data_IF_955926289513
#
_entry.id   IF_955926289513
#
_cell.length_a   1.000
_cell.length_b   1.000
_cell.length_c   1.000
_cell.angle_alpha   90.00
_cell.angle_beta   90.00
_cell.angle_gamma   90.00
#
_symmetry.space_group_name_H-M   'P 1'
#
loop_
_entity.id
_entity.type
_entity.pdbx_description
1 polymer ?
#
# COMPACT_ATOMS: atom_id res chain seq x y z
N UNK A 1 -38.67 27.84 -50.06
CA UNK A 1 -38.61 26.90 -49.58
C UNK A 1 -38.46 26.51 -48.11
N UNK A 2 -38.74 26.54 -47.02
CA UNK A 2 -38.58 26.41 -45.60
C UNK A 2 -37.01 25.64 -45.67
N UNK A 3 -36.09 26.31 -44.99
CA UNK A 3 -35.24 25.59 -44.95
C UNK A 3 -35.49 24.51 -43.86
N UNK A 4 -35.22 22.95 -44.14
CA UNK A 4 -35.99 22.03 -42.61
C UNK A 4 -34.63 21.90 -42.19
N UNK A 5 -34.17 22.57 -40.88
CA UNK A 5 -33.66 22.35 -39.75
C UNK A 5 -33.29 20.68 -39.15
N UNK A 6 -32.13 21.06 -38.72
CA UNK A 6 -31.61 19.07 -38.73
C UNK A 6 -32.82 18.32 -37.91
N UNK A 7 -32.66 17.38 -38.75
CA UNK A 7 -33.89 16.22 -38.31
C UNK A 7 -34.20 15.94 -36.59
N UNK A 8 -35.00 15.95 -35.86
CA UNK A 8 -34.62 15.77 -34.50
C UNK A 8 -35.46 14.62 -34.43
N UNK A 9 -34.70 13.37 -34.27
CA UNK A 9 -35.53 12.17 -33.68
C UNK A 9 -35.37 11.48 -32.32
N UNK A 10 -36.43 11.16 -31.90
CA UNK A 10 -36.62 10.45 -30.78
C UNK A 10 -35.90 9.23 -30.88
N UNK A 11 -35.16 8.39 -30.59
CA UNK A 11 -34.61 6.97 -30.97
C UNK A 11 -33.76 6.44 -29.19
N UNK A 12 -33.47 5.10 -29.08
CA UNK A 12 -33.17 4.15 -28.43
C UNK A 12 -31.73 4.22 -29.17
N UNK A 13 -30.45 4.96 -27.87
CA UNK A 13 -29.53 4.61 -28.58
C UNK A 13 -28.64 4.00 -27.72
N UNK A 14 -28.14 2.73 -28.67
CA UNK A 14 -26.98 1.70 -27.93
C UNK A 14 -25.50 1.63 -27.83
N UNK A 15 -24.76 2.08 -26.32
CA UNK A 15 -23.44 2.25 -26.77
C UNK A 15 -22.77 1.14 -26.05
N UNK A 16 -21.79 0.48 -26.46
CA UNK A 16 -21.20 -0.94 -25.70
C UNK A 16 -19.30 -0.19 -25.98
N UNK A 17 -18.61 -0.78 -25.16
CA UNK A 17 -17.46 -0.72 -24.74
C UNK A 17 -16.87 -2.32 -24.48
N UNK A 18 -15.45 -2.58 -24.52
CA UNK A 18 -14.82 -3.58 -24.17
C UNK A 18 -14.25 -3.24 -22.94
N UNK A 19 -14.89 -4.47 -21.71
CA UNK A 19 -14.33 -3.98 -20.10
C UNK A 19 -12.94 -4.33 -20.21
N UNK A 20 -11.94 -3.55 -19.66
CA UNK A 20 -10.50 -3.48 -19.70
C UNK A 20 -9.82 -3.11 -21.00
N UNK A 21 -9.97 -3.29 -21.92
CA UNK A 21 -9.80 -3.13 -22.96
C UNK A 21 -8.07 -2.75 -23.23
N UNK A 22 -7.60 -1.66 -22.49
CA UNK A 22 -6.38 -1.25 -22.55
C UNK A 22 -5.10 -2.21 -21.93
N UNK A 23 -5.79 -2.85 -21.18
CA UNK A 23 -5.37 -4.51 -20.01
C UNK A 23 -4.71 -5.46 -21.50
N UNK A 24 -5.91 -5.90 -22.34
CA UNK A 24 -5.80 -6.89 -23.23
C UNK A 24 -4.53 -6.36 -24.22
N UNK A 25 -4.51 -5.07 -24.71
CA UNK A 25 -4.04 -5.00 -25.57
C UNK A 25 -2.68 -5.08 -25.26
N UNK A 26 -2.22 -4.14 -24.10
CA UNK A 26 -0.56 -4.37 -23.04
C UNK A 26 -0.23 -5.81 -23.10
N UNK A 27 -1.44 -6.44 -23.02
CA UNK A 27 -0.65 -8.36 -23.03
C UNK A 27 -0.44 -8.89 -24.08
N UNK A 28 -1.63 -8.72 -25.01
CA UNK A 28 -1.29 -9.37 -26.47
C UNK A 28 -1.94 -8.84 -27.21
N UNK A 29 -1.50 -8.03 -28.66
CA UNK A 29 -1.93 -7.36 -29.54
C UNK A 29 -2.47 -7.79 -30.44
N UNK A 30 -2.20 -8.97 -31.44
CA UNK A 30 -2.47 -9.65 -32.62
C UNK A 30 -3.79 -10.74 -31.95
N UNK A 31 -3.98 -11.48 -30.78
CA UNK A 31 -5.06 -11.81 -30.55
C UNK A 31 -6.13 -11.34 -29.78
N UNK A 32 -6.25 -9.86 -29.43
CA UNK A 32 -6.75 -9.02 -29.26
C UNK A 32 -7.87 -8.16 -29.90
N UNK A 33 -6.70 -7.75 -31.57
CA UNK A 33 -7.75 -7.39 -32.59
C UNK A 33 -8.49 -8.50 -33.44
N UNK A 34 -8.07 -9.59 -33.18
CA UNK A 34 -8.66 -11.13 -33.93
C UNK A 34 -10.07 -10.96 -33.51
N UNK A 35 -10.08 -11.39 -32.16
CA UNK A 35 -11.52 -11.43 -30.97
C UNK A 35 -11.89 -10.37 -30.57
N UNK A 36 -11.54 -9.09 -30.90
CA UNK A 36 -12.72 -7.72 -31.39
C UNK A 36 -13.30 -7.60 -32.90
N UNK A 37 -12.21 -8.22 -33.77
CA UNK A 37 -13.16 -7.85 -35.01
C UNK A 37 -14.31 -8.61 -34.85
N UNK A 38 -14.00 -10.19 -34.84
CA UNK A 38 -15.25 -11.18 -34.35
C UNK A 38 -16.97 -11.04 -33.80
N UNK A 39 -16.16 -9.91 -32.10
CA UNK A 39 -16.97 -9.73 -31.89
C UNK A 39 -18.04 -8.09 -32.38
N UNK A 40 -17.53 -7.54 -32.83
CA UNK A 40 -17.87 -6.65 -33.87
C UNK A 40 -18.52 -7.00 -34.76
N UNK A 41 -17.75 -8.09 -35.60
CA UNK A 41 -19.11 -8.80 -36.17
C UNK A 41 -20.55 -9.48 -35.81
N UNK A 42 -20.04 -10.07 -34.83
CA UNK A 42 -21.43 -10.31 -33.59
C UNK A 42 -22.55 -9.44 -33.47
N UNK A 43 -21.79 -8.19 -32.84
CA UNK A 43 -22.31 -6.73 -33.11
C UNK A 43 -23.27 -6.49 -34.30
N UNK A 44 -23.01 -6.18 -35.65
CA UNK A 44 -23.14 -5.78 -36.51
C UNK A 44 -24.43 -6.50 -37.06
N UNK A 45 -24.35 -8.20 -37.06
CA UNK A 45 -25.26 -8.96 -37.34
C UNK A 45 -26.62 -8.87 -36.29
N UNK A 46 -26.64 -8.65 -34.91
CA UNK A 46 -27.43 -8.53 -34.01
C UNK A 46 -28.29 -6.93 -34.40
N UNK A 47 -27.39 -5.97 -34.84
CA UNK A 47 -27.71 -4.64 -34.85
C UNK A 47 -29.06 -4.49 -36.00
N UNK A 48 -28.90 -5.58 -37.26
CA UNK A 48 -29.19 -5.62 -38.84
C UNK A 48 -30.46 -6.34 -38.17
N UNK A 49 -30.44 -7.78 -37.42
CA UNK A 49 -31.33 -8.48 -37.23
C UNK A 49 -32.60 -7.36 -36.23
N UNK A 50 -32.43 -7.02 -35.61
CA UNK A 50 -33.56 -6.32 -34.52
C UNK A 50 -34.20 -4.75 -35.25
N UNK A 51 -33.51 -4.83 -36.37
CA UNK A 51 -33.68 -3.58 -37.39
C UNK A 51 -33.13 -1.98 -36.91
N UNK A 52 -32.34 -2.17 -36.29
CA UNK A 52 -31.11 -1.04 -35.64
C UNK A 52 -30.62 -0.64 -37.02
N UNK A 53 -29.94 0.73 -36.45
CA UNK A 53 -28.96 1.29 -37.46
C UNK A 53 -27.43 1.34 -36.67
N UNK A 54 -26.42 0.63 -37.08
CA UNK A 54 -25.32 0.97 -36.56
C UNK A 54 -24.96 2.31 -37.05
N UNK A 55 -23.84 3.44 -36.06
CA UNK A 55 -23.38 4.35 -36.34
C UNK A 55 -22.22 4.90 -35.97
N UNK A 56 -21.64 3.84 -35.20
CA UNK A 56 -20.08 3.86 -35.16
C UNK A 56 -19.54 2.46 -34.77
N UNK A 57 -18.58 1.81 -35.25
CA UNK A 57 -17.72 1.07 -34.79
C UNK A 57 -16.28 1.14 -34.47
N UNK A 58 -15.64 2.24 -34.19
CA UNK A 58 -14.38 2.83 -33.78
C UNK A 58 -13.61 2.03 -33.03
N UNK A 59 -12.71 2.13 -32.68
CA UNK A 59 -11.55 1.53 -31.80
C UNK A 59 -12.42 0.25 -31.21
N UNK A 60 -12.37 0.17 -29.58
CA UNK A 60 -13.20 -1.19 -28.84
C UNK A 60 -15.15 -0.49 -28.55
N UNK A 61 -15.01 0.61 -28.42
CA UNK A 61 -16.59 1.41 -28.59
C UNK A 61 -17.12 0.94 -30.13
N UNK A 62 -18.68 0.56 -29.79
CA UNK A 62 -20.01 0.43 -30.85
C UNK A 62 -20.88 1.66 -30.16
N UNK A 63 -21.70 1.95 -31.20
CA UNK A 63 -22.67 2.72 -31.08
C UNK A 63 -23.60 2.56 -32.17
N UNK A 64 -25.05 2.04 -31.74
CA UNK A 64 -26.54 2.10 -32.65
C UNK A 64 -27.17 2.92 -32.27
N UNK A 65 -28.55 2.94 -32.98
CA UNK A 65 -29.81 3.82 -32.87
C UNK A 65 -30.41 2.94 -33.73
N UNK A 66 -31.65 3.09 -32.27
CA UNK A 66 -32.94 1.75 -32.54
C UNK A 66 -34.12 3.00 -32.81
N UNK A 67 -35.36 2.77 -33.31
CA UNK A 67 -36.52 3.21 -33.53
C UNK A 67 -37.20 2.65 -32.74
N UNK A 68 -37.16 1.69 -32.14
CA UNK A 68 -37.80 0.41 -31.06
C UNK A 68 -37.20 0.30 -29.56
N UNK A 69 -37.37 1.01 -28.39
CA UNK A 69 -36.46 0.57 -27.55
C UNK A 69 -36.65 -0.91 -26.70
N UNK A 70 -37.28 -1.65 -27.25
CA UNK A 70 -37.57 -2.75 -27.06
C UNK A 70 -36.28 -3.79 -27.77
N UNK A 71 -36.81 -3.34 -29.33
CA UNK A 71 -35.79 -4.08 -30.04
C UNK A 71 -34.35 -3.65 -29.47
N UNK A 72 -34.31 -2.22 -28.98
CA UNK A 72 -32.69 -2.07 -28.55
C UNK A 72 -32.15 -2.82 -27.44
N UNK A 73 -33.08 -2.93 -26.30
CA UNK A 73 -33.10 -4.23 -24.88
C UNK A 73 -32.82 -5.72 -25.64
N UNK A 74 -33.84 -6.13 -26.70
CA UNK A 74 -33.73 -7.50 -27.16
C UNK A 74 -32.50 -7.65 -28.02
N UNK A 75 -31.70 -6.89 -28.58
CA UNK A 75 -30.71 -7.06 -29.19
C UNK A 75 -29.69 -6.99 -28.01
N UNK A 76 -29.73 -6.08 -27.48
CA UNK A 76 -28.37 -6.14 -26.46
C UNK A 76 -28.40 -7.69 -25.62
N UNK A 77 -29.53 -8.30 -25.17
CA UNK A 77 -29.14 -9.29 -24.52
C UNK A 77 -28.82 -10.57 -25.38
N UNK A 78 -29.61 -10.78 -26.42
CA UNK A 78 -29.13 -11.42 -27.81
C UNK A 78 -27.12 -10.84 -28.07
N UNK A 79 -26.97 -10.17 -27.83
CA UNK A 79 -25.66 -9.73 -27.54
C UNK A 79 -24.33 -10.33 -27.06
N UNK A 80 -24.88 -10.33 -25.68
CA UNK A 80 -24.63 -10.68 -24.47
C UNK A 80 -24.62 -11.43 -24.24
N UNK A 81 -25.56 -12.97 -24.66
CA UNK A 81 -25.76 -14.52 -24.28
C UNK A 81 -24.89 -15.01 -25.45
N UNK A 82 -24.86 -14.79 -26.69
CA UNK A 82 -23.81 -15.10 -27.85
C UNK A 82 -22.28 -14.57 -27.51
N UNK A 83 -21.81 -13.86 -26.88
CA UNK A 83 -20.50 -13.22 -26.80
C UNK A 83 -19.63 -14.00 -25.35
N UNK A 84 -21.08 -14.43 -24.54
CA UNK A 84 -20.51 -14.82 -22.85
C UNK A 84 -20.33 -16.84 -23.36
N UNK A 85 -21.13 -17.18 -24.55
CA UNK A 85 -21.34 -18.55 -25.19
C UNK A 85 -19.98 -18.54 -26.02
N UNK A 86 -19.04 -17.65 -26.66
CA UNK A 86 -18.10 -17.23 -27.40
C UNK A 86 -16.70 -17.19 -26.40
N UNK A 87 -16.81 -16.54 -25.47
CA UNK A 87 -15.62 -16.41 -24.42
C UNK A 87 -15.91 -17.92 -23.03
N UNK A 88 -16.95 -18.48 -23.14
CA UNK A 88 -17.29 -19.77 -22.59
C UNK A 88 -15.73 -21.00 -23.26
N UNK A 89 -15.39 -20.48 -25.05
CA UNK A 89 -14.70 -21.61 -25.17
C UNK A 89 -13.29 -21.02 -25.72
N UNK A 90 -12.75 -19.69 -25.17
CA UNK A 90 -11.85 -19.07 -24.97
C UNK A 90 -10.97 -18.94 -23.54
N UNK A 91 -9.63 -18.95 -23.77
CA UNK A 91 -9.05 -19.40 -22.43
C UNK A 91 -9.17 -18.15 -22.37
N UNK A 92 -8.70 -17.54 -20.36
CA UNK A 92 -9.51 -16.77 -19.73
C UNK A 92 -8.94 -15.33 -19.69
N UNK A 93 -7.56 -15.36 -20.33
CA UNK A 93 -6.96 -14.27 -21.10
C UNK A 93 -7.50 -13.27 -22.16
N UNK A 94 -8.34 -14.56 -22.98
CA UNK A 94 -9.10 -13.98 -24.16
C UNK A 94 -10.43 -13.76 -24.32
N UNK A 95 -10.67 -14.00 -23.61
CA UNK A 95 -12.12 -13.56 -22.95
C UNK A 95 -12.49 -12.35 -23.24
N UNK A 96 -13.32 -11.48 -23.60
CA UNK A 96 -13.58 -10.22 -23.98
C UNK A 96 -15.09 -10.04 -23.20
N UNK A 97 -15.48 -9.45 -22.46
CA UNK A 97 -16.55 -9.04 -22.26
C UNK A 97 -16.73 -7.56 -22.39
N UNK A 98 -18.31 -6.99 -23.28
CA UNK A 98 -18.91 -5.87 -23.27
C UNK A 98 -19.33 -5.13 -22.31
N UNK A 99 -19.67 -3.85 -21.62
CA UNK A 99 -20.54 -3.19 -21.34
C UNK A 99 -21.88 -2.38 -22.29
N UNK A 100 -22.77 -2.56 -21.91
CA UNK A 100 -23.71 -1.81 -22.75
C UNK A 100 -24.66 -1.05 -21.71
N UNK A 101 -25.10 0.15 -22.39
CA UNK A 101 -25.64 1.32 -22.22
C UNK A 101 -27.07 1.92 -23.30
N UNK A 102 -28.06 1.54 -23.01
CA UNK A 102 -29.25 2.37 -23.51
C UNK A 102 -29.97 2.45 -23.05
N UNK A 103 -29.92 4.46 -23.98
CA UNK A 103 -30.99 5.40 -23.56
C UNK A 103 -32.03 5.91 -24.31
N UNK A 104 -33.30 6.08 -24.48
CA UNK A 104 -34.28 6.81 -25.04
C UNK A 104 -34.11 8.22 -24.94
N UNK A 105 -33.86 9.09 -26.16
CA UNK A 105 -33.65 10.66 -26.07
C UNK A 105 -33.20 10.92 -27.53
N UNK A 106 -33.64 12.53 -27.34
CA UNK A 106 -33.54 13.18 -28.57
C UNK A 106 -32.45 13.57 -29.20
N UNK A 107 -32.20 13.10 -30.38
CA UNK A 107 -30.92 13.26 -31.34
C UNK A 107 -31.12 13.82 -32.53
N UNK A 108 -30.31 14.55 -33.24
CA UNK A 108 -30.03 14.79 -34.03
C UNK A 108 -29.23 14.49 -35.30
N UNK A 109 -29.62 13.40 -36.48
CA UNK A 109 -29.50 12.56 -36.87
C UNK A 109 -28.89 13.60 -38.45
N UNK A 110 -27.72 13.72 -38.81
CA UNK A 110 -26.51 13.72 -39.59
C UNK A 110 -26.40 12.61 -40.68
N UNK A 111 -26.71 12.18 -41.96
CA UNK A 111 -26.35 10.86 -42.34
C UNK A 111 -26.25 10.01 -41.76
N UNK A 112 -24.91 9.50 -41.25
CA UNK A 112 -24.60 8.34 -40.64
C UNK A 112 -23.89 8.56 -39.12
N UNK A 113 -24.14 9.77 -38.96
CA UNK A 113 -23.76 10.05 -37.46
C UNK A 113 -25.22 10.70 -36.81
N UNK A 114 -24.77 10.24 -35.44
CA UNK A 114 -26.05 10.62 -34.20
C UNK A 114 -25.15 11.84 -33.24
N UNK A 115 -25.95 12.85 -33.33
CA UNK A 115 -25.44 13.91 -32.10
C UNK A 115 -26.34 14.17 -31.13
N UNK A 116 -26.13 14.90 -29.59
CA UNK A 116 -27.09 15.20 -28.70
C UNK A 116 -26.49 14.48 -27.36
N UNK A 117 -27.57 15.02 -26.37
CA UNK A 117 -27.29 14.42 -25.04
C UNK A 117 -27.80 12.99 -24.82
N UNK A 118 -28.52 12.44 -25.87
CA UNK A 118 -29.17 10.86 -25.40
C UNK A 118 -27.86 10.43 -25.63
N UNK A 119 -26.71 10.40 -26.38
CA UNK A 119 -25.85 10.03 -26.98
C UNK A 119 -24.76 9.67 -25.53
N UNK A 120 -24.71 10.65 -24.92
CA UNK A 120 -23.61 10.83 -23.62
C UNK A 120 -24.53 10.27 -22.93
N UNK A 121 -25.94 10.33 -22.20
CA UNK A 121 -26.90 9.39 -21.33
C UNK A 121 -26.11 7.83 -22.00
N UNK A 122 -26.23 7.60 -22.92
CA UNK A 122 -26.42 6.12 -23.60
C UNK A 122 -24.69 5.52 -23.17
N UNK A 123 -23.38 6.14 -23.54
CA UNK A 123 -21.93 6.30 -23.40
C UNK A 123 -21.67 6.04 -21.17
N UNK A 124 -22.38 7.15 -20.64
CA UNK A 124 -22.23 7.37 -18.93
C UNK A 124 -23.22 5.73 -18.42
N UNK A 125 -24.47 5.11 -18.90
CA UNK A 125 -24.86 3.79 -18.53
C UNK A 125 -23.91 2.79 -19.31
N UNK A 126 -23.35 2.76 -20.09
CA UNK A 126 -22.34 2.12 -20.22
C UNK A 126 -21.03 1.55 -19.39
N UNK A 127 -20.59 3.17 -18.63
CA UNK A 127 -19.67 2.96 -18.12
C UNK A 127 -20.27 3.00 -16.74
N UNK A 128 -21.17 2.61 -16.25
CA UNK A 128 -21.85 2.07 -15.09
C UNK A 128 -22.56 0.42 -15.08
N UNK A 129 -22.16 -0.28 -16.17
CA UNK A 129 -22.34 -1.64 -16.51
C UNK A 129 -21.55 -2.42 -15.45
N UNK A 130 -21.54 -3.45 -15.24
CA UNK A 130 -20.24 -3.83 -14.74
C UNK A 130 -19.98 -5.02 -15.95
N UNK A 131 -18.82 -6.12 -16.03
CA UNK A 131 -18.18 -6.55 -17.31
C UNK A 131 -19.72 -7.80 -17.40
N UNK A 132 -19.78 -7.74 -18.82
CA UNK A 132 -21.18 -8.51 -19.28
C UNK A 132 -22.39 -7.51 -18.98
N UNK A 133 -22.53 -6.36 -18.32
CA UNK A 133 -23.52 -6.36 -17.84
C UNK A 133 -24.10 -4.97 -19.20
N UNK A 134 -25.61 -4.45 -18.95
CA UNK A 134 -26.46 -4.32 -19.76
C UNK A 134 -27.48 -3.36 -18.69
N UNK A 135 -27.23 -1.67 -19.18
CA UNK A 135 -27.57 -0.81 -18.09
C UNK A 135 -27.93 -0.11 -19.06
N UNK A 136 -29.51 0.12 -19.13
CA UNK A 136 -31.21 1.37 -19.15
C UNK A 136 -31.50 2.39 -18.26
N UNK A 137 -31.84 3.15 -19.04
CA UNK A 137 -32.37 4.44 -18.32
C UNK A 137 -33.86 4.48 -18.00
N UNK A 138 -34.58 5.28 -17.17
CA UNK A 138 -35.56 4.73 -16.74
C UNK A 138 -36.66 5.29 -18.09
N UNK A 139 -36.37 5.76 -19.18
CA UNK A 139 -36.85 6.33 -19.90
C UNK A 139 -37.20 5.11 -21.22
N UNK A 140 -36.33 4.32 -21.21
CA UNK A 140 -36.34 3.10 -21.88
C UNK A 140 -37.05 1.61 -20.96
N UNK A 141 -36.52 2.00 -19.41
CA UNK A 141 -37.13 0.51 -18.64
C UNK A 141 -38.95 1.21 -18.70
N UNK A 142 -39.75 2.61 -18.88
CA UNK A 142 -40.60 2.78 -18.70
C UNK A 142 -41.41 2.20 -20.00
N UNK A 143 -41.21 2.23 -21.26
CA UNK A 143 -41.60 1.60 -22.72
C UNK A 143 -41.33 0.26 -22.78
N UNK A 144 -40.69 -0.89 -21.76
CA UNK A 144 -40.14 -2.02 -22.31
C UNK A 144 -40.36 -2.86 -21.12
N UNK A 145 -40.49 -2.50 -19.75
CA UNK A 145 -40.72 -3.46 -18.83
C UNK A 145 -42.03 -4.21 -19.03
N UNK A 146 -42.89 -4.32 -19.47
CA UNK A 146 -44.23 -4.74 -19.66
C UNK A 146 -44.03 -5.76 -21.04
N UNK A 147 -43.11 -5.53 -21.89
CA UNK A 147 -42.61 -6.08 -23.20
C UNK A 147 -41.80 -7.11 -23.29
N UNK A 148 -40.76 -6.88 -22.74
CA UNK A 148 -39.90 -8.64 -22.47
C UNK A 148 -40.20 -9.07 -20.80
N UNK A 149 -39.67 -10.30 -21.65
CA UNK A 149 -39.29 -11.11 -20.09
C UNK A 149 -38.20 -11.28 -19.35
N UNK A 150 -37.52 -10.01 -19.67
CA UNK A 150 -35.87 -9.90 -18.54
C UNK A 150 -36.39 -9.20 -17.51
N UNK A 151 -35.38 -9.13 -15.78
CA UNK A 151 -35.63 -8.79 -14.93
C UNK A 151 -35.12 -7.47 -14.76
N UNK A 152 -35.54 -6.61 -15.00
CA UNK A 152 -34.87 -4.71 -14.37
C UNK A 152 -35.11 -4.47 -13.07
N UNK A 153 -33.50 -4.42 -12.60
CA UNK A 153 -33.26 -4.12 -11.53
C UNK A 153 -32.65 -2.58 -11.18
N UNK A 154 -33.67 -1.90 -10.45
CA UNK A 154 -33.37 -0.46 -9.91
C UNK A 154 -31.78 -0.26 -9.31
N UNK A 155 -31.29 0.47 -9.37
CA UNK A 155 -29.88 0.93 -9.44
C UNK A 155 -30.13 2.42 -8.77
N UNK A 156 -31.04 3.00 -8.89
CA UNK A 156 -30.96 4.26 -8.15
C UNK A 156 -31.02 5.48 -9.32
N UNK A 157 -31.02 6.48 -9.03
CA UNK A 157 -31.26 7.96 -9.36
C UNK A 157 -29.53 7.96 -9.87
N UNK A 158 -28.34 8.10 -10.61
CA UNK A 158 -27.75 8.61 -11.18
C UNK A 158 -27.42 10.36 -11.82
N UNK A 159 -26.52 10.98 -11.30
CA UNK A 159 -26.12 12.30 -12.03
C UNK A 159 -25.12 11.58 -13.00
N UNK A 160 -25.40 12.54 -13.73
CA UNK A 160 -24.47 11.97 -15.06
C UNK A 160 -24.24 13.82 -15.69
N UNK A 161 -23.00 14.11 -16.08
CA UNK A 161 -22.17 15.22 -16.44
C UNK A 161 -23.07 16.08 -17.70
N UNK A 162 -23.69 17.48 -17.59
CA UNK A 162 -24.23 18.04 -18.26
C UNK A 162 -25.42 17.91 -18.56
N UNK A 163 -26.21 16.74 -18.01
CA UNK A 163 -27.37 16.71 -17.40
C UNK A 163 -28.15 17.25 -16.17
N UNK A 164 -29.36 18.26 -16.29
CA UNK A 164 -29.60 18.70 -14.97
C UNK A 164 -30.19 17.87 -14.30
N UNK A 165 -31.19 16.97 -14.66
CA UNK A 165 -32.05 15.98 -13.73
C UNK A 165 -31.28 14.42 -13.61
N UNK A 166 -31.11 14.32 -12.56
CA UNK A 166 -30.67 12.82 -12.10
C UNK A 166 -31.13 11.83 -13.18
N UNK A 167 -30.45 10.89 -13.70
CA UNK A 167 -31.30 9.85 -14.91
C UNK A 167 -31.45 8.65 -13.81
N UNK A 168 -32.68 8.06 -13.75
CA UNK A 168 -33.18 6.79 -13.38
C UNK A 168 -32.33 5.88 -13.68
N UNK A 169 -31.68 4.73 -13.09
CA UNK A 169 -31.28 3.63 -13.69
C UNK A 169 -31.34 2.12 -13.37
N UNK A 170 -31.88 0.92 -14.95
CA UNK A 170 -31.83 0.08 -14.57
C UNK A 170 -31.26 -0.79 -14.88
N UNK A 171 -30.56 -2.18 -14.34
CA UNK A 171 -29.97 -3.31 -14.94
C UNK A 171 -30.67 -4.12 -15.53
N UNK A 172 -30.30 -4.56 -16.59
CA UNK A 172 -30.93 -5.29 -17.18
C UNK A 172 -30.22 -7.42 -17.39
N UNK A 173 -31.18 -7.72 -16.53
CA UNK A 173 -30.64 -9.26 -16.27
C UNK A 173 -31.37 -10.39 -17.16
N UNK A 174 -30.75 -10.83 -18.11
CA UNK A 174 -31.73 -12.08 -18.84
C UNK A 174 -32.57 -13.40 -18.04
N UNK A 175 -33.08 -13.68 -18.53
CA UNK A 175 -34.38 -14.34 -18.14
C UNK A 175 -33.69 -15.42 -17.43
N UNK A 176 -32.78 -16.14 -17.94
CA UNK A 176 -31.84 -17.71 -17.78
C UNK A 176 -30.99 -17.21 -16.73
N UNK A 177 -30.50 -15.61 -16.37
CA UNK A 177 -29.76 -15.60 -15.28
C UNK A 177 -30.11 -15.45 -13.81
N UNK A 178 -31.92 -15.33 -13.69
CA UNK A 178 -31.95 -14.54 -12.87
C UNK A 178 -31.96 -15.15 -11.41
N UNK A 179 -32.34 -16.36 -11.71
CA UNK A 179 -31.40 -17.13 -10.62
C UNK A 179 -30.00 -16.99 -9.52
N UNK A 180 -29.44 -16.97 -10.77
CA UNK A 180 -28.01 -17.14 -10.66
C UNK A 180 -27.41 -15.78 -10.14
N UNK A 181 -28.04 -14.42 -10.49
CA UNK A 181 -28.46 -12.75 -10.08
C UNK A 181 -28.81 -12.79 -8.91
N UNK A 182 -29.85 -13.54 -8.42
CA UNK A 182 -30.47 -13.18 -7.24
C UNK A 182 -29.38 -13.90 -6.24
N UNK A 183 -28.83 -14.45 -6.50
CA UNK A 183 -28.06 -15.60 -5.43
C UNK A 183 -26.67 -14.60 -5.56
N UNK A 184 -26.34 -14.33 -6.32
CA UNK A 184 -24.88 -13.12 -6.11
C UNK A 184 -25.52 -11.87 -5.69
N UNK A 185 -26.20 -11.08 -5.74
CA UNK A 185 -26.94 -9.90 -5.20
C UNK A 185 -26.79 -10.25 -3.36
N UNK A 186 -27.76 -11.52 -3.04
CA UNK A 186 -27.99 -11.89 -1.95
C UNK A 186 -26.65 -12.28 -0.88
N UNK A 187 -25.49 -12.92 -1.35
CA UNK A 187 -24.37 -12.88 -0.66
C UNK A 187 -23.37 -11.35 -0.86
N UNK A 188 -23.43 -10.83 -2.03
CA UNK A 188 -22.82 -9.58 -1.59
C UNK A 188 -23.83 -8.54 -0.85
N UNK A 189 -24.93 -8.27 -0.94
CA UNK A 189 -25.80 -7.98 0.07
C UNK A 189 -25.19 -8.64 1.68
N UNK A 190 -25.31 -9.78 1.86
CA UNK A 190 -24.71 -10.40 2.98
C UNK A 190 -22.76 -9.93 3.21
N UNK A 191 -22.47 -9.71 2.39
CA UNK A 191 -20.87 -9.22 2.83
C UNK A 191 -21.00 -8.08 2.73
N UNK A 192 -21.82 -7.18 2.66
CA UNK A 192 -22.37 -5.60 2.80
C UNK A 192 -22.63 -5.22 3.94
N UNK A 193 -23.67 -6.14 4.59
CA UNK A 193 -24.11 -6.09 5.76
C UNK A 193 -22.95 -6.52 7.09
N UNK A 194 -22.63 -7.68 6.38
CA UNK A 194 -21.16 -8.22 7.75
C UNK A 194 -20.35 -7.40 7.53
N UNK A 195 -19.84 -6.36 6.22
CA UNK A 195 -18.92 -4.85 6.54
C UNK A 195 -18.93 -3.94 6.84
N UNK A 196 -20.71 -3.77 6.99
CA UNK A 196 -21.30 -2.69 7.85
C UNK A 196 -21.62 -2.77 9.17
N UNK A 197 -21.64 -4.23 9.54
CA UNK A 197 -21.48 -5.00 11.19
C UNK A 197 -20.54 -4.40 11.88
N UNK A 198 -19.61 -5.00 10.68
CA UNK A 198 -18.25 -4.85 11.44
C UNK A 198 -17.70 -3.09 10.65
N UNK A 199 -17.89 -2.10 10.58
CA UNK A 199 -17.78 -0.67 9.90
C UNK A 199 -18.78 -0.27 11.62
N UNK A 200 -19.93 -0.51 12.22
CA UNK A 200 -20.68 -0.10 12.97
C UNK A 200 -20.10 -0.45 14.36
N UNK A 201 -19.50 -1.47 14.32
CA UNK A 201 -18.92 -2.10 15.93
C UNK A 201 -17.36 -1.07 15.55
N UNK A 202 -16.68 -0.90 14.43
CA UNK A 202 -15.26 0.50 14.57
C UNK A 202 -15.80 1.34 15.04
N UNK A 203 -17.23 2.05 14.22
CA UNK A 203 -17.71 3.28 14.87
C UNK A 203 -18.13 3.87 16.09
N UNK A 204 -18.80 2.64 16.79
CA UNK A 204 -18.79 2.69 18.04
C UNK A 204 -17.78 2.09 18.67
N UNK A 205 -16.32 1.75 18.38
CA UNK A 205 -15.59 1.44 18.69
C UNK A 205 -14.89 2.99 18.90
N UNK A 206 -15.09 3.89 17.64
CA UNK A 206 -14.26 5.26 17.67
C UNK A 206 -14.89 6.70 18.19
N UNK A 207 -16.07 6.30 18.38
CA UNK A 207 -17.15 7.37 18.97
C UNK A 207 -16.70 6.82 20.87
N UNK A 208 -16.17 5.80 21.08
CA UNK A 208 -15.69 5.66 22.74
C UNK A 208 -14.30 5.82 22.55
N UNK A 209 -13.34 5.83 21.60
CA UNK A 209 -12.16 6.00 21.48
C UNK A 209 -11.71 7.92 21.38
N UNK A 210 -12.97 8.36 20.98
CA UNK A 210 -12.69 10.14 20.95
C UNK A 210 -13.10 10.26 22.14
N UNK A 211 -13.75 9.93 23.19
CA UNK A 211 -14.25 10.22 24.48
C UNK A 211 -13.12 10.23 25.46
N UNK A 212 -12.08 8.73 24.75
CA UNK A 212 -10.81 8.86 25.67
C UNK A 212 -9.85 9.61 25.58
N UNK A 213 -9.68 10.25 27.13
CA UNK A 213 -8.51 11.33 26.81
C UNK A 213 -6.89 10.63 26.47
N UNK A 214 -6.58 11.65 25.77
CA UNK A 214 -5.03 10.92 25.10
C UNK A 214 -3.89 10.88 26.43
N UNK A 215 -4.16 9.47 26.72
CA UNK A 215 -3.43 9.18 28.00
C UNK A 215 -3.26 7.98 27.29
N UNK A 216 -1.87 7.15 26.84
CA UNK A 216 -1.54 5.85 26.59
C UNK A 216 -2.10 4.80 25.58
N UNK A 217 -1.75 5.08 24.49
CA UNK A 217 -1.71 3.65 23.60
C UNK A 217 -1.30 2.65 24.78
N UNK A 218 -2.02 1.54 24.34
CA UNK A 218 -1.12 0.10 25.73
C UNK A 218 0.14 -0.05 24.98
N UNK A 219 1.03 0.69 25.44
CA UNK A 219 2.50 -0.14 25.07
C UNK A 219 2.35 -1.84 25.42
N UNK A 220 2.48 -2.00 24.17
CA UNK A 220 2.59 -3.95 24.76
C UNK A 220 3.62 -3.76 25.49
N UNK A 221 3.21 -4.57 26.71
CA UNK A 221 3.99 -4.37 28.45
C UNK A 221 5.26 -4.63 28.05
N UNK A 222 6.53 -3.54 28.67
CA UNK A 222 7.75 -3.98 28.93
C UNK A 222 7.59 -5.85 29.15
N UNK A 223 8.44 -5.62 28.47
CA UNK A 223 8.88 -7.11 29.10
C UNK A 223 10.15 -7.66 30.08
N UNK A 224 10.12 -8.02 31.33
CA UNK A 224 10.87 -8.21 31.90
C UNK A 224 12.58 -8.81 31.93
N UNK A 225 12.63 -8.58 31.12
CA UNK A 225 14.35 -8.77 30.14
C UNK A 225 15.32 -8.28 31.61
N UNK A 226 16.18 -9.51 31.47
CA UNK A 226 17.79 -9.17 32.17
C UNK A 226 18.04 -7.60 32.13
N UNK A 227 18.37 -6.79 32.72
CA UNK A 227 18.92 -5.67 32.86
C UNK A 227 20.08 -5.89 33.19
N UNK A 228 21.47 -5.60 32.49
CA UNK A 228 23.06 -5.98 33.78
C UNK A 228 23.85 -4.79 32.61
N UNK A 229 25.45 -4.46 33.90
CA UNK A 229 26.51 -4.13 33.03
C UNK A 229 27.44 -5.05 33.64
N UNK A 230 28.86 -4.88 32.53
CA UNK A 230 29.76 -6.05 33.33
C UNK A 230 30.86 -5.39 34.10
N UNK A 231 31.01 -3.95 34.09
CA UNK A 231 31.41 -2.88 34.87
C UNK A 231 30.98 -1.69 35.41
N UNK A 232 31.24 -1.09 36.57
CA UNK A 232 30.25 0.40 37.31
C UNK A 232 30.47 1.30 35.60
N UNK A 233 31.47 1.32 34.84
CA UNK A 233 31.64 2.22 33.83
C UNK A 233 31.14 1.84 32.71
N UNK A 234 31.03 0.61 32.30
CA UNK A 234 30.32 0.21 31.37
C UNK A 234 29.07 0.20 30.64
N UNK A 235 28.26 0.07 29.59
CA UNK A 235 27.39 0.37 28.89
C UNK A 235 26.21 -0.91 29.61
N UNK A 236 25.18 -0.24 30.01
CA UNK A 236 23.96 -0.95 30.54
C UNK A 236 23.62 -1.74 29.09
N UNK A 237 23.25 -3.33 29.46
CA UNK A 237 23.11 -4.02 28.33
C UNK A 237 21.43 -5.02 28.63
N UNK A 238 20.50 -5.05 27.59
CA UNK A 238 19.44 -6.08 28.53
C UNK A 238 19.58 -7.02 27.46
N UNK A 239 19.35 -8.55 28.08
CA UNK A 239 19.42 -9.96 27.41
C UNK A 239 18.39 -10.06 26.55
N UNK A 240 18.27 -10.07 24.84
CA UNK A 240 17.56 -10.01 23.98
C UNK A 240 17.33 -11.64 23.83
N UNK A 241 16.11 -12.23 24.35
CA UNK A 241 15.60 -13.55 24.07
C UNK A 241 15.74 -13.92 22.64
N UNK A 242 16.42 -15.32 22.14
CA UNK A 242 16.26 -15.62 20.56
C UNK A 242 14.93 -15.72 20.19
N UNK A 243 14.74 -15.93 19.16
CA UNK A 243 13.07 -15.73 18.08
C UNK A 243 13.64 -15.63 16.98
N UNK A 244 12.61 -15.92 15.64
CA UNK A 244 12.04 -15.50 14.99
C UNK A 244 11.11 -14.30 14.34
N UNK A 245 11.76 -13.33 13.55
CA UNK A 245 11.16 -12.32 12.91
C UNK A 245 10.70 -12.17 11.44
N UNK A 246 10.26 -11.29 10.96
CA UNK A 246 10.44 -10.80 9.76
C UNK A 246 11.14 -9.46 9.13
N UNK A 247 11.94 -9.98 8.59
CA UNK A 247 12.75 -8.23 8.01
C UNK A 247 12.28 -8.11 6.82
N UNK A 248 12.59 -6.51 7.48
CA UNK A 248 12.13 -5.75 6.35
C UNK A 248 10.38 -5.39 6.17
N UNK A 249 10.20 -4.29 5.22
CA UNK A 249 8.84 -3.71 5.27
C UNK A 249 8.39 -4.28 3.73
N UNK A 250 7.13 -4.44 3.51
CA UNK A 250 5.84 -4.61 2.04
C UNK A 250 5.89 -3.33 1.10
N UNK A 251 6.06 -3.11 0.35
CA UNK A 251 5.19 -2.30 -0.30
C UNK A 251 4.51 -1.37 -0.07
N UNK A 252 3.18 -2.13 0.48
CA UNK A 252 2.36 -1.49 1.22
C UNK A 252 2.70 -0.61 2.48
N UNK A 253 4.00 -0.69 3.07
CA UNK A 253 4.29 0.16 4.30
C UNK A 253 4.26 1.64 3.27
N UNK A 254 3.72 2.69 4.23
CA UNK A 254 4.38 3.83 4.20
C UNK A 254 5.63 4.08 4.21
N UNK A 255 5.97 5.21 3.33
CA UNK A 255 7.53 5.41 3.33
C UNK A 255 8.17 4.38 3.18
N UNK A 256 8.64 3.22 2.48
CA UNK A 256 8.99 2.03 1.91
C UNK A 256 9.91 2.27 0.82
N UNK A 257 11.14 1.97 1.34
CA UNK A 257 11.93 1.78 -0.04
C UNK A 257 12.76 0.52 -0.42
N UNK A 258 12.97 0.30 -1.68
CA UNK A 258 13.05 -1.34 -2.39
C UNK A 258 14.37 -1.48 -1.56
N UNK A 259 14.98 -1.21 -0.98
CA UNK A 259 16.37 -1.48 -0.16
C UNK A 259 15.78 -2.58 0.95
N UNK A 260 14.77 -2.14 1.57
CA UNK A 260 13.70 -2.81 2.60
C UNK A 260 13.42 -4.45 2.34
N UNK A 261 13.39 -4.81 0.84
CA UNK A 261 12.66 -5.58 0.57
C UNK A 261 13.51 -7.10 -0.12
N UNK A 262 13.39 -8.08 -0.45
CA UNK A 262 12.19 -8.50 -0.09
C UNK A 262 11.77 -9.13 1.44
N UNK A 263 10.82 -8.71 1.99
CA UNK A 263 10.32 -9.12 3.94
C UNK A 263 10.73 -10.55 4.48
N UNK A 264 11.48 -10.82 5.02
CA UNK A 264 12.12 -12.77 4.77
C UNK A 264 11.87 -12.44 6.22
N UNK A 265 11.65 -13.91 6.76
CA UNK A 265 11.66 -14.76 8.00
C UNK A 265 12.98 -14.72 8.34
N UNK A 266 13.70 -14.18 9.93
CA UNK A 266 14.96 -14.30 10.10
C UNK A 266 15.25 -15.03 11.00
N UNK A 267 16.00 -15.93 11.63
CA UNK A 267 16.20 -16.28 12.69
C UNK A 267 17.10 -16.08 13.99
N UNK A 268 16.68 -15.48 15.00
CA UNK A 268 17.68 -14.90 15.86
C UNK A 268 17.86 -16.47 16.79
N UNK A 269 19.33 -17.08 16.28
CA UNK A 269 19.48 -18.33 16.97
C UNK A 269 19.61 -18.35 18.61
N UNK A 270 20.37 -17.41 19.00
CA UNK A 270 21.14 -17.51 20.51
C UNK A 270 20.39 -16.54 21.29
N UNK A 271 19.91 -16.20 22.13
CA UNK A 271 19.98 -15.05 23.23
C UNK A 271 20.93 -14.26 23.10
N UNK A 272 21.13 -12.95 22.90
CA UNK A 272 22.59 -12.04 23.17
C UNK A 272 21.99 -10.82 23.43
N UNK A 273 22.78 -10.10 23.86
CA UNK A 273 22.81 -8.80 24.70
C UNK A 273 23.11 -7.56 24.68
N UNK A 274 22.05 -6.64 24.13
CA UNK A 274 22.42 -5.63 23.52
C UNK A 274 22.39 -4.22 24.35
N UNK A 275 23.15 -2.98 24.26
CA UNK A 275 23.40 -1.95 25.04
C UNK A 275 21.90 -1.49 25.27
N UNK A 276 21.32 -0.68 26.34
CA UNK A 276 20.27 -0.47 26.57
C UNK A 276 19.45 0.59 25.66
N UNK A 277 20.65 1.80 25.80
CA UNK A 277 21.33 2.70 25.13
C UNK A 277 22.04 2.95 24.19
N UNK A 278 21.74 3.67 22.94
CA UNK A 278 23.28 3.83 21.99
C UNK A 278 24.87 4.39 23.01
N UNK A 279 25.73 4.01 22.38
CA UNK A 279 26.51 4.38 23.47
C UNK A 279 26.51 6.00 23.64
N UNK A 280 27.31 6.41 25.24
CA UNK A 280 27.14 7.93 25.41
C UNK A 280 28.27 8.14 24.92
N UNK A 281 28.34 9.72 25.14
CA UNK A 281 29.80 10.74 25.20
C UNK A 281 30.56 10.03 26.28
N UNK A 282 29.83 10.05 27.81
CA UNK A 282 30.47 9.40 28.95
C UNK A 282 30.76 8.37 28.90
N UNK A 283 30.02 7.40 28.14
CA UNK A 283 31.09 5.80 27.97
C UNK A 283 32.40 6.17 27.37
N UNK A 284 32.05 6.84 25.76
CA UNK A 284 32.97 7.20 24.94
C UNK A 284 34.10 7.86 25.67
N UNK A 285 34.46 8.96 26.59
CA UNK A 285 35.15 9.31 27.09
C UNK A 285 35.77 8.57 28.33
N UNK A 286 35.35 7.38 28.38
CA UNK A 286 36.10 6.48 29.41
C UNK A 286 37.02 5.88 28.29
N UNK A 287 36.92 5.49 27.24
CA UNK A 287 38.02 4.69 26.52
C UNK A 287 39.05 5.70 25.84
N UNK A 288 38.65 7.29 26.24
CA UNK A 288 39.56 7.96 25.93
C UNK A 288 40.44 8.09 26.91
N UNK A 289 40.22 8.58 28.65
CA UNK A 289 40.86 8.47 29.29
C UNK A 289 41.54 7.70 29.59
N UNK A 290 41.22 6.14 29.28
CA UNK A 290 42.31 4.94 29.29
C UNK A 290 43.21 5.17 28.51
N UNK A 291 43.52 5.67 27.23
CA UNK A 291 44.04 5.95 26.36
C UNK A 291 44.13 4.83 24.95
N UNK A 292 42.80 4.32 25.16
CA UNK A 292 42.39 2.92 23.91
C UNK A 292 41.81 4.05 22.94
N UNK A 293 40.86 4.57 23.01
CA UNK A 293 39.79 5.10 21.60
C UNK A 293 41.29 6.66 21.34
N UNK A 294 41.55 7.39 20.97
CA UNK A 294 42.05 8.26 20.18
C UNK A 294 41.05 9.62 19.50
N UNK A 295 40.09 9.12 19.18
CA UNK A 295 39.33 10.13 18.52
C UNK A 295 38.26 10.73 19.33
N UNK A 296 38.45 11.92 19.61
CA UNK A 296 37.66 12.90 20.92
C UNK A 296 36.15 13.67 19.90
N UNK A 297 35.30 13.08 19.68
CA UNK A 297 34.16 13.69 18.71
C UNK A 297 33.67 15.13 19.98
N UNK A 298 33.73 16.12 18.92
CA UNK A 298 32.58 17.59 19.68
C UNK A 298 31.29 16.86 19.86
N UNK A 299 30.83 17.40 20.69
CA UNK A 299 29.10 17.43 21.05
C UNK A 299 28.19 18.57 21.07
N UNK A 300 29.05 19.47 20.35
CA UNK A 300 28.58 20.53 19.19
C UNK A 300 28.04 21.51 20.77
N UNK A 301 28.07 21.65 21.71
CA UNK A 301 27.44 22.14 23.04
C UNK A 301 25.79 21.54 23.08
N UNK A 302 25.88 20.65 22.75
CA UNK A 302 24.19 19.95 22.84
C UNK A 302 24.18 19.29 24.15
N UNK A 303 25.37 18.69 25.08
CA UNK A 303 25.33 18.22 26.17
C UNK A 303 26.29 17.09 26.23
N UNK A 304 27.23 17.07 26.69
CA UNK A 304 28.13 15.61 26.91
C UNK A 304 27.21 14.27 28.05
N UNK A 305 28.06 13.71 28.18
CA UNK A 305 27.97 12.71 29.20
C UNK A 305 26.98 11.64 28.57
N UNK A 306 25.59 11.93 29.15
CA UNK A 306 24.49 11.44 28.29
C UNK A 306 23.61 11.41 27.18
N UNK A 307 24.65 12.47 26.51
CA UNK A 307 24.19 12.35 25.25
C UNK A 307 24.43 10.82 24.67
N UNK A 308 24.02 10.46 23.13
CA UNK A 308 24.41 9.70 22.09
C UNK A 308 25.20 10.08 21.96
N UNK A 309 26.69 9.74 21.85
CA UNK A 309 28.34 9.94 20.60
C UNK A 309 27.89 10.33 19.16
N UNK A 310 28.22 11.11 18.28
CA UNK A 310 28.50 11.09 17.31
C UNK A 310 29.16 11.25 16.82
N UNK A 311 29.36 11.47 15.57
CA UNK A 311 30.77 12.26 14.68
C UNK A 311 32.15 11.20 15.08
N UNK A 312 31.60 9.78 15.06
CA UNK A 312 32.26 8.69 15.17
C UNK A 312 32.15 7.87 13.81
N UNK A 313 33.05 7.27 13.19
CA UNK A 313 32.85 6.50 11.94
C UNK A 313 33.55 4.94 12.48
N UNK A 314 33.53 3.76 11.44
CA UNK A 314 33.83 2.63 11.51
C UNK A 314 34.91 2.24 12.63
N UNK A 315 36.15 2.81 12.31
CA UNK A 315 37.35 2.64 12.73
C UNK A 315 37.49 3.15 14.64
N UNK A 316 37.00 4.24 14.04
CA UNK A 316 37.07 4.46 15.78
C UNK A 316 36.02 3.71 16.47
N UNK A 317 34.96 3.30 15.76
CA UNK A 317 34.03 2.34 16.88
C UNK A 317 35.05 0.79 16.95
N UNK A 318 35.63 0.29 16.19
CA UNK A 318 36.40 -0.97 16.26
C UNK A 318 37.23 -0.70 17.28
N UNK A 319 38.00 0.44 17.55
CA UNK A 319 38.84 0.42 18.67
C UNK A 319 37.59 0.51 19.96
N UNK A 320 37.04 1.24 20.13
CA UNK A 320 35.70 1.31 21.62
C UNK A 320 35.62 -0.04 21.33
N UNK A 321 34.88 -0.34 20.62
CA UNK A 321 34.65 -2.29 20.62
C UNK A 321 35.51 -3.28 21.45
N UNK A 322 37.14 -2.91 21.08
CA UNK A 322 37.84 -3.60 21.12
C UNK A 322 38.46 -3.26 22.31
N UNK A 323 38.76 -2.35 23.27
CA UNK A 323 38.61 -1.64 24.53
C UNK A 323 38.16 -2.60 25.13
N UNK A 324 36.38 -2.36 25.00
CA UNK A 324 35.52 -2.92 25.76
C UNK A 324 35.54 -4.47 25.97
N UNK A 325 35.76 -5.24 24.96
CA UNK A 325 36.59 -6.93 24.84
C UNK A 325 37.89 -6.59 26.26
N UNK A 326 38.77 -5.93 25.84
CA UNK A 326 39.98 -6.04 26.72
C UNK A 326 39.09 -5.77 28.21
N UNK A 327 38.73 -4.56 28.36
CA UNK A 327 38.09 -4.05 29.32
C UNK A 327 37.38 -5.51 30.35
N UNK A 328 36.72 -5.72 29.97
CA UNK A 328 35.30 -7.07 30.77
C UNK A 328 35.46 -8.50 30.37
N UNK A 329 36.91 -8.59 29.63
CA UNK A 329 37.08 -10.10 28.97
C UNK A 329 35.36 -10.49 28.19
N UNK A 330 34.98 -9.62 27.91
CA UNK A 330 33.82 -10.56 27.40
C UNK A 330 33.67 -9.99 25.85
N UNK A 331 32.66 -10.73 24.83
CA UNK A 331 32.56 -10.88 23.54
C UNK A 331 31.40 -9.77 23.32
N UNK A 332 32.05 -8.50 23.37
CA UNK A 332 31.19 -7.28 22.84
C UNK A 332 31.28 -7.04 21.48
N UNK A 333 30.98 -6.47 20.79
CA UNK A 333 30.40 -6.13 19.00
C UNK A 333 29.58 -5.20 18.69
N UNK A 334 29.64 -5.16 17.34
CA UNK A 334 28.41 -4.60 16.83
C UNK A 334 27.17 -5.37 16.42
N UNK A 335 26.29 -5.01 16.84
CA UNK A 335 25.35 -6.08 16.62
C UNK A 335 25.46 -6.56 15.36
N UNK A 336 24.81 -7.28 14.76
CA UNK A 336 24.56 -7.43 13.10
C UNK A 336 22.91 -6.43 12.72
N UNK A 337 23.00 -6.38 11.75
CA UNK A 337 21.78 -5.63 11.08
C UNK A 337 20.57 -6.30 11.49
N UNK A 338 20.17 -7.81 10.96
CA UNK A 338 19.08 -8.57 11.70
C UNK A 338 18.68 -8.47 12.83
N UNK A 339 19.72 -8.28 13.83
CA UNK A 339 19.70 -8.43 15.14
C UNK A 339 19.17 -6.61 15.91
N UNK A 340 19.77 -5.94 14.77
CA UNK A 340 19.35 -4.38 15.17
C UNK A 340 17.97 -4.17 14.85
N UNK A 341 16.96 -5.11 13.89
CA UNK A 341 16.11 -4.79 13.52
C UNK A 341 15.00 -5.86 14.52
N UNK A 342 15.27 -6.89 14.69
CA UNK A 342 15.14 -7.86 15.62
C UNK A 342 14.35 -7.17 16.61
N UNK A 343 15.01 -6.75 17.68
CA UNK A 343 15.46 -6.25 19.04
C UNK A 343 14.86 -4.23 18.86
N UNK A 344 14.76 -3.53 17.51
CA UNK A 344 13.78 -2.52 17.20
C UNK A 344 12.37 -3.01 17.17
N UNK A 345 11.97 -3.84 16.64
CA UNK A 345 10.72 -4.51 16.25
C UNK A 345 10.01 -4.77 17.72
N UNK A 346 10.70 -5.83 18.54
CA UNK A 346 10.60 -5.68 19.88
C UNK A 346 9.02 -7.03 19.24
N UNK A 347 8.45 -7.63 18.50
CA UNK A 347 7.77 -8.49 18.19
C UNK A 347 6.62 -8.12 17.39
N UNK A 348 6.72 -6.81 17.29
CA UNK A 348 5.89 -6.16 16.08
C UNK A 348 6.40 -6.53 14.26
N UNK A 349 5.05 -6.25 13.96
CA UNK A 349 5.52 -5.53 12.41
C UNK A 349 5.00 -4.99 11.76
N UNK A 350 4.51 -3.76 12.57
CA UNK A 350 4.55 -2.31 11.96
C UNK A 350 5.65 -1.37 12.08
N UNK A 351 5.53 -0.06 11.07
CA UNK A 351 6.48 0.78 11.12
C UNK A 351 7.23 0.68 12.30
N UNK A 352 6.62 0.73 13.66
CA UNK A 352 7.36 1.33 14.75
C UNK A 352 7.05 0.42 15.98
N UNK A 353 7.78 0.24 17.22
CA UNK A 353 7.27 -1.36 17.91
C UNK A 353 6.14 -0.63 18.65
N UNK A 354 5.56 0.61 18.35
CA UNK A 354 4.10 1.31 18.77
C UNK A 354 2.73 1.15 18.11
N UNK A 355 3.34 0.62 16.74
CA UNK A 355 1.93 0.98 15.84
C UNK A 355 2.50 1.58 14.36
N UNK A 356 1.58 1.66 13.26
CA UNK A 356 1.79 2.01 12.20
C UNK A 356 2.27 3.76 12.46
N UNK A 357 1.41 4.21 13.14
CA UNK A 357 1.47 6.12 13.14
C UNK A 357 2.48 5.96 14.26
N UNK A 358 2.96 6.96 13.60
CA UNK A 358 4.38 8.12 14.16
C UNK A 358 4.48 7.99 15.72
N UNK A 359 3.01 8.30 15.99
CA UNK A 359 3.14 8.70 17.59
C UNK A 359 3.48 9.87 17.91
N UNK A 360 2.85 10.49 19.30
CA UNK A 360 3.89 11.57 19.53
C UNK A 360 4.70 11.52 21.05
N UNK A 361 5.87 12.09 21.06
CA UNK A 361 6.65 11.80 21.93
C UNK A 361 7.43 10.48 21.86
N UNK A 362 6.88 9.70 21.25
CA UNK A 362 7.79 8.20 20.85
C UNK A 362 9.26 8.42 20.40
N UNK A 363 10.02 9.30 19.93
CA UNK A 363 11.05 9.11 19.58
C UNK A 363 11.34 10.58 19.24
N UNK A 364 12.73 11.15 18.91
CA UNK A 364 13.55 12.11 18.33
C UNK A 364 13.75 12.45 17.03
N UNK A 365 12.98 12.48 16.71
CA UNK A 365 13.24 12.93 14.85
C UNK A 365 12.14 14.03 14.30
N UNK A 366 12.40 14.68 13.09
CA UNK A 366 12.04 15.83 13.03
C UNK A 366 9.98 15.59 12.51
N UNK A 367 8.92 16.01 13.57
CA UNK A 367 7.74 15.53 13.48
C UNK A 367 7.50 14.29 14.26
N UNK A 368 8.46 13.65 15.02
CA UNK A 368 8.09 12.89 16.12
C UNK A 368 7.25 12.98 17.41
N UNK A 369 7.89 14.64 17.49
CA UNK A 369 7.05 14.95 18.59
C UNK A 369 7.18 16.83 18.67
N UNK A 370 6.34 17.40 19.55
CA UNK A 370 6.10 18.93 19.43
C UNK A 370 7.11 19.05 19.95
N UNK A 371 7.93 19.08 20.55
CA UNK A 371 9.41 19.00 21.19
C UNK A 371 10.57 18.75 20.37
N UNK A 372 10.70 18.04 19.15
CA UNK A 372 10.87 17.18 18.06
C UNK A 372 12.53 17.99 18.30
N UNK A 373 13.61 17.62 18.22
CA UNK A 373 14.77 18.86 18.44
C UNK A 373 15.78 18.73 17.55
N UNK A 374 16.29 19.83 17.26
CA UNK A 374 17.05 20.58 15.86
C UNK A 374 18.28 19.68 16.35
N UNK A 375 18.07 18.72 17.36
CA UNK A 375 19.43 17.81 18.07
C UNK A 375 19.72 16.94 18.67
N UNK A 376 20.58 16.24 19.18
CA UNK A 376 20.26 14.99 20.33
C UNK A 376 19.48 15.49 21.40
N UNK A 377 18.81 14.26 21.92
CA UNK A 377 19.02 14.41 23.60
C UNK A 377 19.43 13.19 24.50
N UNK A 378 19.47 13.25 25.58
CA UNK A 378 19.79 12.35 26.48
C UNK A 378 19.32 11.05 26.17
N UNK A 379 20.16 10.18 26.00
CA UNK A 379 19.61 8.66 26.25
C UNK A 379 18.48 8.75 26.96
N UNK A 380 17.42 7.69 27.02
CA UNK A 380 16.14 7.43 27.49
C UNK A 380 15.75 8.72 27.57
N UNK A 381 15.84 9.32 26.83
CA UNK A 381 14.29 10.77 27.00
C UNK A 381 13.25 10.42 26.46
N UNK A 382 12.86 9.22 25.74
CA UNK A 382 11.86 8.50 24.74
C UNK A 382 11.33 7.39 25.69
N UNK A 383 10.19 6.90 25.55
CA UNK A 383 9.92 5.58 25.96
C UNK A 383 10.69 4.07 25.57
N UNK A 384 10.88 2.96 25.87
CA UNK A 384 11.82 2.15 25.76
C UNK A 384 10.18 1.31 24.67
N UNK A 385 11.10 0.35 23.90
CA UNK A 385 10.42 -0.53 23.61
C UNK A 385 10.17 -1.94 24.37
N UNK A 386 9.54 -2.73 23.80
CA UNK A 386 9.13 -3.93 24.58
C UNK A 386 9.98 -4.77 25.13
N UNK A 387 11.12 -4.90 24.69
CA UNK A 387 12.81 -4.96 24.72
C UNK A 387 13.36 -4.50 25.60
N UNK A 388 12.73 -2.75 26.58
CA UNK A 388 13.42 -2.24 27.08
C UNK A 388 14.36 -1.23 26.69
N UNK A 389 14.72 -1.36 25.39
CA UNK A 389 15.86 -0.60 24.39
C UNK A 389 15.19 0.43 24.47
N UNK A 390 15.71 1.72 24.48
CA UNK A 390 15.67 2.83 24.45
C UNK A 390 16.45 3.16 22.91
N UNK A 391 15.74 4.82 22.00
CA UNK A 391 16.31 5.32 21.54
C UNK A 391 16.77 4.26 19.95
N UNK A 392 15.71 3.39 19.96
CA UNK A 392 15.65 2.52 18.32
C UNK A 392 15.62 3.47 17.47
N UNK A 393 14.52 4.59 17.66
CA UNK A 393 13.94 5.19 16.63
C UNK A 393 14.05 6.72 16.71
N UNK A 394 14.94 7.73 15.93
CA UNK A 394 15.22 8.24 16.08
C UNK A 394 16.76 8.85 17.13
N UNK A 395 17.06 10.02 17.33
CA UNK A 395 18.43 10.56 17.75
C UNK A 395 19.70 10.38 17.37
N UNK A 396 20.10 9.38 17.17
CA UNK A 396 21.27 8.84 16.24
C UNK A 396 20.98 8.01 15.43
N UNK A 397 21.64 8.00 14.06
CA UNK A 397 21.48 6.30 13.30
C UNK A 397 22.72 5.87 13.95
N UNK A 398 22.73 4.06 13.62
CA UNK A 398 23.19 3.30 14.57
C UNK A 398 23.73 2.60 13.92
N UNK A 399 25.46 2.82 13.85
CA UNK A 399 25.93 2.00 12.63
C UNK A 399 25.51 0.57 13.07
N UNK A 400 25.68 -0.65 12.01
CA UNK A 400 25.67 -2.16 12.45
C UNK A 400 26.94 -2.79 11.80
N UNK A 401 27.39 -4.00 11.88
CA UNK A 401 28.20 -4.65 11.54
C UNK A 401 28.32 -4.91 9.58
N UNK A 402 27.41 -4.98 9.34
CA UNK A 402 27.08 -5.65 8.38
C UNK A 402 27.72 -4.77 6.81
N UNK A 403 27.54 -5.19 5.55
CA UNK A 403 28.00 -4.44 4.35
C UNK A 403 27.05 -3.79 4.14
N UNK A 404 26.84 -2.74 2.90
CA UNK A 404 25.78 -2.08 2.35
C UNK A 404 25.20 -3.52 0.94
N UNK A 405 24.40 -3.39 0.99
CA UNK A 405 23.52 -4.14 0.05
C UNK A 405 22.38 -3.30 -0.48
N UNK A 406 21.77 -2.94 -1.34
CA UNK A 406 20.48 -2.26 -2.08
C UNK A 406 19.47 -3.27 -1.86
N UNK A 407 19.39 -4.69 -1.49
CA UNK A 407 18.46 -5.17 -1.17
C UNK A 407 18.43 -6.50 -0.25
N UNK A 408 17.55 -7.15 0.14
CA UNK A 408 17.68 -8.02 1.21
C UNK A 408 17.63 -9.56 0.04
N UNK A 409 17.73 -9.72 -1.15
CA UNK A 409 17.48 -10.79 -2.03
C UNK A 409 18.20 -12.09 -1.88
N UNK A 410 19.62 -12.12 -1.08
CA UNK A 410 20.64 -12.39 -1.01
C UNK A 410 20.97 -12.19 0.57
N UNK A 411 20.19 -11.99 1.04
CA UNK A 411 20.45 -11.61 2.46
C UNK A 411 20.71 -12.81 3.65
N UNK A 412 21.53 -13.18 4.81
CA UNK A 412 21.66 -14.42 5.55
C UNK A 412 19.94 -14.06 6.06
N UNK A 413 19.87 -15.67 6.32
CA UNK A 413 18.12 -15.58 6.71
C UNK A 413 18.59 -15.52 8.49
N UNK A 414 19.62 -16.04 9.28
CA UNK A 414 19.71 -15.44 10.55
C UNK A 414 20.67 -14.32 11.30
N UNK A 415 21.40 -14.69 12.41
CA UNK A 415 21.29 -13.53 13.01
C UNK A 415 23.14 -13.37 12.96
N UNK A 416 23.46 -13.74 11.64
CA UNK A 416 25.18 -13.72 11.53
C UNK A 416 24.64 -11.63 10.15
N UNK A 417 26.26 -11.30 10.70
CA UNK A 417 26.08 -10.24 10.00
C UNK A 417 26.65 -10.26 8.04
N UNK A 418 25.98 -9.88 7.40
CA UNK A 418 26.20 -9.83 5.89
C UNK A 418 27.35 -9.03 5.54
N UNK A 419 28.46 -9.89 5.44
CA UNK A 419 29.75 -9.12 5.61
C UNK A 419 29.83 -9.36 3.66
N UNK A 420 29.31 -9.71 3.02
CA UNK A 420 29.34 -9.04 1.41
C UNK A 420 28.68 -8.37 0.71
N UNK A 421 29.38 -7.84 -0.41
CA UNK A 421 28.50 -6.68 -1.00
C UNK A 421 29.06 -5.58 -1.02
N UNK A 422 28.83 -3.90 -0.82
CA UNK A 422 29.60 -2.79 -0.77
C UNK A 422 30.29 -2.50 0.49
N UNK A 423 31.35 -3.31 0.89
CA UNK A 423 32.33 -3.03 2.49
C UNK A 423 32.33 -2.03 2.43
N UNK A 424 32.82 -1.14 1.80
CA UNK A 424 33.56 0.42 1.34
C UNK A 424 32.55 1.07 2.42
N UNK A 425 31.09 0.60 2.54
CA UNK A 425 30.17 1.39 3.30
C UNK A 425 29.49 0.08 4.43
N UNK A 426 29.01 0.80 5.43
CA UNK A 426 28.26 -0.64 6.67
C UNK A 426 26.76 0.02 6.41
N UNK A 427 25.74 -0.45 6.84
CA UNK A 427 24.59 -0.55 7.12
C UNK A 427 24.63 0.86 8.50
N UNK A 428 23.55 1.73 8.20
CA UNK A 428 22.90 2.75 9.82
C UNK A 428 21.18 2.59 9.69
N UNK A 429 21.02 2.28 10.94
CA UNK A 429 19.96 1.77 11.16
C UNK A 429 19.71 2.93 12.25
N UNK A 430 18.03 2.98 11.94
CA UNK A 430 17.13 3.62 13.26
C UNK A 430 16.66 5.04 13.28
N UNK A 431 17.40 5.97 11.99
CA UNK A 431 16.99 7.21 11.87
C UNK A 431 17.85 8.26 12.85
N UNK A 432 17.26 9.75 12.98
CA UNK A 432 18.31 10.36 13.34
C UNK A 432 17.55 11.67 14.31
N UNK A 433 17.85 12.70 14.96
CA UNK A 433 17.75 14.64 15.22
C UNK A 433 17.32 14.66 13.63
N UNK A 434 16.04 15.42 13.41
CA UNK A 434 15.89 16.19 12.41
C UNK A 434 15.67 15.63 11.01
N UNK A 435 15.42 14.13 11.56
CA UNK A 435 15.35 13.89 9.75
C UNK A 435 13.71 13.63 10.41
N UNK A 436 13.07 12.66 9.16
CA UNK A 436 11.54 12.94 9.04
C UNK A 436 11.26 11.36 10.01
N UNK A 437 10.01 10.73 10.28
CA UNK A 437 9.91 9.93 10.53
C UNK A 437 9.98 9.00 9.89
N UNK A 438 9.39 9.12 8.34
CA UNK A 438 9.82 7.92 7.76
C UNK A 438 11.26 7.17 7.86
N UNK A 439 12.51 7.97 8.26
CA UNK A 439 13.68 7.48 8.69
C UNK A 439 13.89 7.00 10.35
N UNK A 440 12.93 6.43 10.62
CA UNK A 440 12.93 6.29 12.09
C UNK A 440 11.97 4.97 11.77
N UNK A 441 11.45 4.23 11.26
CA UNK A 441 10.80 3.43 10.74
C UNK A 441 11.95 2.32 11.18
N UNK A 442 11.07 0.82 12.06
CA UNK A 442 11.70 -0.02 12.21
C UNK A 442 12.56 -0.83 11.11
N UNK A 443 11.90 -0.72 9.96
CA UNK A 443 12.71 -1.19 8.55
C UNK A 443 14.15 -0.57 7.84
N UNK A 444 14.10 0.79 8.24
CA UNK A 444 14.02 1.70 7.64
C UNK A 444 15.95 1.22 7.58
N UNK A 445 16.85 1.98 6.72
CA UNK A 445 17.82 1.53 6.25
C UNK A 445 18.70 2.01 5.52
N UNK A 446 19.89 2.44 5.63
CA UNK A 446 20.99 3.27 4.84
C UNK A 446 22.16 2.78 5.02
N UNK A 447 23.02 2.72 3.78
CA UNK A 447 24.49 2.52 3.52
C UNK A 447 25.41 4.14 3.28
N UNK A 448 26.40 3.94 4.67
CA UNK A 448 27.08 4.86 4.61
C UNK A 448 28.48 4.72 4.53
N UNK A 449 29.52 5.78 3.95
CA UNK A 449 30.73 4.98 4.02
C UNK A 449 31.40 5.16 5.05
N UNK A 450 32.46 3.84 5.54
CA UNK A 450 33.20 3.61 7.08
C UNK A 450 33.72 4.55 7.55
N UNK A 451 34.18 5.13 6.98
CA UNK A 451 35.50 6.54 7.34
C UNK A 451 34.41 7.76 7.32
N UNK A 452 33.08 7.96 6.93
CA UNK A 452 32.33 9.00 7.49
C UNK A 452 32.27 9.40 9.13
N UNK A 453 32.81 10.67 9.41
CA UNK A 453 32.07 11.68 10.56
C UNK A 453 31.23 11.64 10.26
N UNK A 454 30.16 12.12 10.86
CA UNK A 454 28.87 12.87 10.48
C UNK A 454 27.55 12.97 11.84
N UNK A 455 27.31 14.20 11.90
CA UNK A 455 26.63 14.59 13.13
C UNK A 455 25.39 13.54 13.73
N UNK A 456 25.11 12.85 12.50
CA UNK A 456 23.68 12.06 12.67
C UNK A 456 24.10 10.48 13.00
N UNK A 457 25.24 10.10 13.42
CA UNK A 457 25.83 8.57 13.10
C UNK A 457 26.56 8.74 14.79
N UNK A 458 26.07 7.57 15.81
CA UNK A 458 26.26 6.95 16.59
C UNK A 458 26.49 5.66 16.34
N UNK A 459 26.34 4.95 17.49
CA UNK A 459 26.07 3.60 17.53
C UNK A 459 25.93 2.56 19.04
N UNK A 460 25.32 1.56 18.49
CA UNK A 460 25.04 0.67 19.79
C UNK A 460 25.59 -0.28 19.91
N UNK A 461 26.39 -1.09 21.44
CA UNK A 461 27.03 -2.17 21.15
C UNK A 461 25.92 -3.44 21.38
N UNK A 462 26.48 -4.61 21.01
CA UNK A 462 25.68 -5.94 21.08
C UNK A 462 26.74 -7.04 21.97
N UNK A 463 26.69 -7.87 22.63
CA UNK A 463 27.74 -8.70 23.78
C UNK A 463 26.88 -10.17 22.66
N UNK A 464 27.93 -11.10 22.54
CA UNK A 464 27.47 -12.63 23.05
C UNK A 464 27.04 -12.89 24.40
N UNK A 465 26.17 -14.27 24.00
CA UNK A 465 25.90 -14.47 25.88
C UNK A 465 26.54 -15.75 25.46
N UNK A 466 26.94 -16.52 26.90
CA UNK A 466 27.89 -17.82 26.46
C UNK A 466 26.59 -19.29 26.03
#
# INVERSE_FOLDING_TARGET
MPEIGPDRQLLAIMAADVAGYSRLMAAQERSTLETLKTHRDCFRGHITRFNGRLIDLSGDGVLAAFTSPTSAVECAVAIQDELAQRNANLPPHRAMEFRIGINLGDVIADGNTIYGDGVNVAARLEGLAESGGIMVSGSVFAHVQDKVEHLFVYEGRKRVKNIAAPVAVYEVVPRHERASFMDRRRRRKATLVAAGAVLGAVVLASAWYAFVPYDAVPSAAILPLRVFRDCPDCPELVEIPSGVFERGSPPSESGHHASEGPVTRVAIRRSFAMGRYPVTFGEWDQCIREGACKHKPNDRGWGRGTGPVFYVNWNDIRDYVAWLRTKTGKAYRLPSEAEWEYAARAGTRTAYPWGDAVGRKMANCKGCSEDASDRTTPVGSFPPNRFNLFDMHGNVWQWVADCWNASYASAPVDDSPWLSGECGKAVVRGGAWGLSPEDARSARREGDNKDLRSGRRGFRIARDLP
#
